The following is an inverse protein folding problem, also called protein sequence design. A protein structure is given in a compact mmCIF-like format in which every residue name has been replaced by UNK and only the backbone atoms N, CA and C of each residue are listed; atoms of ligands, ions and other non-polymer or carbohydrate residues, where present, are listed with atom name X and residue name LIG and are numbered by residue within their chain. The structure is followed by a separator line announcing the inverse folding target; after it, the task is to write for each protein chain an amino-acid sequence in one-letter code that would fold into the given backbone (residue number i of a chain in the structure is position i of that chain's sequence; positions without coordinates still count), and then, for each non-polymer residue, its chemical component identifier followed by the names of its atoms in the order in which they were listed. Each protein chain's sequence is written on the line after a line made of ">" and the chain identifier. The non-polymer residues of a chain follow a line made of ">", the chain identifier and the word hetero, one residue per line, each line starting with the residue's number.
data_IF_166089786963
#
_entry.id   IF_166089786963
#
_cell.length_a   1.000
_cell.length_b   1.000
_cell.length_c   1.000
_cell.angle_alpha   90.00
_cell.angle_beta   90.00
_cell.angle_gamma   90.00
#
_symmetry.space_group_name_H-M   'P 1'
#
loop_
_entity.id
_entity.type
_entity.pdbx_description
1 polymer ?
#
# COMPACT_ATOMS: atom_id res chain seq x y z
N UNK A 1 20.24 7.70 14.81
CA UNK A 1 19.95 7.62 12.96
C UNK A 1 18.75 7.50 13.07
N UNK A 2 17.64 7.82 12.52
CA UNK A 2 15.78 7.71 12.52
C UNK A 2 15.82 6.40 11.73
N UNK A 3 14.70 5.93 13.10
CA UNK A 3 13.86 4.83 12.61
C UNK A 3 13.47 5.27 11.49
N UNK A 4 13.42 4.04 9.87
CA UNK A 4 12.84 4.41 8.89
C UNK A 4 11.04 4.25 9.08
N UNK A 5 10.89 3.51 10.33
CA UNK A 5 9.63 3.27 10.92
C UNK A 5 8.45 4.17 11.70
N UNK A 6 9.37 5.14 11.54
CA UNK A 6 9.13 6.56 12.75
C UNK A 6 8.87 7.56 11.32
N UNK A 7 7.84 8.18 11.91
CA UNK A 7 7.65 9.87 11.18
C UNK A 7 8.94 9.95 10.73
N UNK A 8 8.81 10.25 9.23
CA UNK A 8 10.44 11.25 8.03
C UNK A 8 10.25 12.73 8.35
N UNK A 9 8.75 13.13 8.22
CA UNK A 9 8.35 14.35 8.26
C UNK A 9 8.85 15.22 9.66
N UNK A 10 9.57 16.69 8.56
CA UNK A 10 10.11 17.66 10.08
C UNK A 10 8.75 18.71 10.00
N UNK A 11 8.37 18.84 11.57
CA UNK A 11 7.82 19.87 11.37
C UNK A 11 7.91 21.28 10.89
N UNK A 12 7.12 22.42 10.37
CA UNK A 12 7.15 23.11 9.46
C UNK A 12 8.13 23.37 8.44
N UNK A 13 8.80 22.35 7.43
CA UNK A 13 9.12 22.24 6.56
C UNK A 13 8.25 22.54 5.54
N UNK A 14 9.12 23.35 4.55
CA UNK A 14 8.34 24.21 3.45
C UNK A 14 8.32 23.27 2.06
N UNK A 15 9.01 21.82 2.24
CA UNK A 15 9.17 21.28 1.10
C UNK A 15 7.70 20.53 1.23
N UNK A 16 7.07 20.32 0.29
CA UNK A 16 5.67 19.50 0.39
C UNK A 16 5.94 18.42 0.92
N UNK A 17 4.92 17.32 1.24
CA UNK A 17 5.38 16.00 1.95
C UNK A 17 3.79 15.14 2.12
N UNK A 18 4.12 14.13 1.80
CA UNK A 18 3.54 13.41 2.65
C UNK A 18 3.68 12.05 2.87
N UNK A 19 2.86 11.79 4.30
CA UNK A 19 3.76 10.51 4.89
C UNK A 19 2.33 9.62 5.32
N UNK A 20 2.59 8.41 5.15
CA UNK A 20 1.19 7.42 5.57
C UNK A 20 1.74 5.99 6.24
N UNK A 21 1.40 5.50 7.83
CA UNK A 21 0.85 4.86 7.84
C UNK A 21 -0.01 3.96 7.52
N UNK A 22 -0.32 2.70 6.96
CA UNK A 22 -1.61 2.10 5.93
C UNK A 22 -1.39 0.41 6.81
N UNK A 23 -2.54 -0.22 6.72
CA UNK A 23 -2.47 -1.17 7.51
C UNK A 23 -3.21 -1.74 6.51
N UNK A 24 -3.02 -2.97 5.88
CA UNK A 24 -4.01 -3.98 5.19
C UNK A 24 -4.59 -4.76 5.59
N UNK A 25 -5.69 -6.18 6.04
CA UNK A 25 -5.79 -7.51 6.39
C UNK A 25 -6.72 -8.31 5.47
N UNK A 26 -6.78 -9.41 4.96
CA UNK A 26 -7.44 -10.07 4.37
C UNK A 26 -8.27 -10.88 5.27
N UNK A 27 -9.45 -11.64 5.15
CA UNK A 27 -10.36 -13.11 5.85
C UNK A 27 -9.40 -13.94 5.20
N UNK A 28 -8.77 -14.99 5.69
CA UNK A 28 -8.27 -16.11 5.59
C UNK A 28 -8.94 -16.69 4.45
N UNK A 29 -10.15 -16.97 3.83
CA UNK A 29 -10.98 -17.60 3.06
C UNK A 29 -11.94 -17.10 2.24
N UNK A 30 -12.75 -15.82 2.68
CA UNK A 30 -13.71 -15.07 2.23
C UNK A 30 -13.50 -14.02 1.27
N UNK A 31 -13.76 -13.27 0.65
CA UNK A 31 -13.78 -12.08 -0.24
C UNK A 31 -13.74 -10.61 0.25
N UNK A 32 -13.01 -10.85 1.61
CA UNK A 32 -13.50 -9.81 2.48
C UNK A 32 -11.84 -8.94 2.82
N UNK A 33 -11.87 -7.55 2.92
CA UNK A 33 -11.22 -7.41 3.10
C UNK A 33 -10.79 -5.45 4.22
N UNK A 34 -9.87 -5.11 5.01
CA UNK A 34 -10.00 -3.63 5.02
C UNK A 34 -8.32 -3.14 4.77
N UNK A 35 -8.84 -2.03 4.51
CA UNK A 35 -7.35 -1.29 4.47
C UNK A 35 -7.65 0.28 5.44
N UNK A 36 -6.45 1.09 6.25
CA UNK A 36 -6.93 1.72 7.11
C UNK A 36 -5.74 2.18 6.76
N UNK A 37 -5.70 3.71 7.10
CA UNK A 37 -4.25 4.34 7.01
C UNK A 37 -4.50 6.06 7.69
N UNK A 38 -3.48 6.30 8.20
CA UNK A 38 -3.19 7.27 8.72
C UNK A 38 -2.14 8.31 8.28
N UNK A 39 -2.34 9.20 7.49
CA UNK A 39 -1.58 10.18 6.76
C UNK A 39 -1.23 11.52 7.25
N UNK A 40 -0.46 12.06 7.60
CA UNK A 40 -0.20 13.23 7.26
C UNK A 40 0.51 13.94 6.11
N UNK A 41 -0.42 14.87 5.49
CA UNK A 41 -0.08 15.93 4.66
C UNK A 41 0.28 17.14 4.63
N UNK A 42 1.36 17.48 3.87
CA UNK A 42 1.59 19.04 4.21
C UNK A 42 1.88 19.59 2.74
N UNK A 43 0.88 20.52 1.86
CA UNK A 43 1.08 21.41 0.83
C UNK A 43 2.34 21.90 0.97
N UNK A 44 3.49 22.37 -0.53
CA UNK A 44 4.50 22.56 -0.97
C UNK A 44 4.31 23.94 -0.59
N UNK A 45 5.24 24.89 0.29
CA UNK A 45 5.51 26.01 0.27
C UNK A 45 4.68 26.36 1.78
N UNK A 46 3.32 25.75 1.93
CA UNK A 46 2.67 26.16 2.63
C UNK A 46 2.16 25.09 4.02
N UNK A 47 3.12 24.97 4.76
CA UNK A 47 2.86 24.53 5.85
C UNK A 47 2.09 24.26 6.54
N UNK A 48 1.49 25.65 6.91
CA UNK A 48 0.46 26.13 8.04
C UNK A 48 -1.24 25.10 7.16
N UNK A 49 -1.02 24.98 6.40
CA UNK A 49 -2.21 24.12 5.67
C UNK A 49 -1.89 22.64 5.68
N UNK A 50 -0.99 22.11 6.74
CA UNK A 50 -0.62 20.40 6.60
C UNK A 50 -1.98 20.57 7.44
N UNK A 51 -2.37 18.86 7.43
CA UNK A 51 -3.41 18.39 8.01
C UNK A 51 -2.97 16.61 7.92
N UNK A 52 -3.44 15.94 9.51
CA UNK A 52 -3.83 14.87 9.23
C UNK A 52 -5.09 14.00 8.83
N UNK A 53 -5.14 12.87 7.84
CA UNK A 53 -6.23 12.56 7.01
C UNK A 53 -5.83 11.22 7.78
N UNK A 54 -7.09 10.64 8.17
CA UNK A 54 -7.63 9.18 8.91
C UNK A 54 -8.60 8.56 7.58
N UNK A 55 -8.10 7.61 7.21
CA UNK A 55 -8.91 6.56 6.00
C UNK A 55 -9.39 5.73 6.48
N UNK A 56 -10.23 4.72 5.68
CA UNK A 56 -10.60 3.44 6.17
C UNK A 56 -11.21 2.81 4.86
N UNK A 57 -10.96 1.84 4.19
CA UNK A 57 -12.12 1.03 3.55
C UNK A 57 -11.85 -0.10 3.90
N UNK A 58 -13.63 -0.49 3.53
CA UNK A 58 -14.29 -2.42 3.88
C UNK A 58 -14.49 -2.32 2.50
N UNK A 59 -13.90 -3.62 2.04
CA UNK A 59 -14.12 -4.26 0.73
C UNK A 59 -14.89 -5.24 0.94
N UNK A 60 -16.09 -5.59 0.74
CA UNK A 60 -16.95 -6.94 0.85
C UNK A 60 -17.06 -7.10 -0.58
N UNK A 61 -16.10 -8.42 -1.06
CA UNK A 61 -16.65 -9.29 -2.27
C UNK A 61 -17.75 -10.48 -2.37
N UNK A 62 -17.97 -10.52 -1.58
CA UNK A 62 -19.22 -11.36 -1.72
C UNK A 62 -20.44 -10.90 -1.82
N UNK A 63 -20.90 -8.98 -1.05
CA UNK A 63 -22.28 -8.44 -1.51
C UNK A 63 -21.41 -7.68 -2.69
N UNK A 64 -20.36 -7.39 -2.78
CA UNK A 64 -20.06 -6.16 -3.20
C UNK A 64 -20.15 -4.62 -2.45
N UNK A 65 -20.83 -4.64 -1.85
CA UNK A 65 -20.75 -3.23 -1.03
C UNK A 65 -19.80 -2.86 -0.53
N UNK A 66 -18.88 -2.31 -0.85
CA UNK A 66 -17.80 -1.10 -0.46
C UNK A 66 -17.88 -0.39 0.25
N UNK A 67 -17.16 0.21 1.44
CA UNK A 67 -17.31 1.33 2.20
C UNK A 67 -16.23 2.18 2.17
N UNK A 68 -15.89 3.48 1.46
CA UNK A 68 -14.66 4.40 1.87
C UNK A 68 -15.51 5.07 2.99
N UNK A 69 -14.01 5.83 3.88
CA UNK A 69 -14.30 6.73 4.61
C UNK A 69 -13.08 7.87 4.67
N UNK A 70 -12.76 8.94 4.82
CA UNK A 70 -12.10 10.32 5.04
C UNK A 70 -12.47 11.03 5.98
N UNK A 71 -11.35 11.37 7.39
CA UNK A 71 -11.60 12.22 8.13
C UNK A 71 -10.23 13.05 7.89
N UNK A 72 -10.70 14.57 7.55
CA UNK A 72 -9.42 15.19 7.71
C UNK A 72 -9.55 16.21 8.93
N UNK A 73 -8.35 16.81 9.73
CA UNK A 73 -7.97 16.88 10.94
C UNK A 73 -6.98 18.28 10.32
N UNK A 74 -6.94 19.28 11.39
CA UNK A 74 -5.34 20.06 11.70
C UNK A 74 -4.38 19.59 12.21
N UNK A 75 -3.27 20.10 11.23
CA UNK A 75 -1.77 18.84 12.23
C UNK A 75 -1.61 19.26 13.57
N UNK A 76 -2.41 20.31 13.53
CA UNK A 76 -2.24 20.84 15.41
C UNK A 76 -2.82 19.78 16.19
N UNK A 77 -3.61 19.12 15.81
CA UNK A 77 -4.71 18.21 16.71
C UNK A 77 -3.85 16.47 15.90
N UNK A 78 -2.36 16.68 15.76
CA UNK A 78 -2.35 15.39 15.16
C UNK A 78 -0.70 15.12 16.47
N UNK A 79 -0.31 14.40 16.44
CA UNK A 79 1.30 13.68 16.58
C UNK A 79 1.94 12.78 15.89
N UNK A 80 2.67 12.62 15.20
CA UNK A 80 3.44 11.99 14.40
C UNK A 80 4.85 11.83 14.82
N UNK A 81 5.39 10.86 15.67
CA UNK A 81 6.56 10.77 16.49
C UNK A 81 7.65 10.13 15.28
N UNK A 82 8.81 10.89 15.65
CA UNK A 82 9.62 10.86 14.53
C UNK A 82 10.90 9.67 15.96
N UNK A 83 10.75 9.46 17.07
CA UNK A 83 11.58 8.82 17.37
C UNK A 83 11.23 7.06 17.72
N UNK A 84 9.70 7.19 17.79
CA UNK A 84 8.67 6.02 18.24
C UNK A 84 7.65 5.73 17.56
N UNK A 85 7.29 4.39 17.25
CA UNK A 85 6.46 4.08 16.88
C UNK A 85 5.27 4.42 17.12
N UNK A 86 4.66 5.62 17.17
CA UNK A 86 3.53 5.90 17.67
C UNK A 86 2.63 7.57 16.49
N UNK A 87 1.77 7.02 16.30
CA UNK A 87 0.86 8.19 15.18
C UNK A 87 -0.63 8.45 15.90
N UNK A 88 -0.66 9.79 15.93
CA UNK A 88 -2.49 10.22 16.70
C UNK A 88 -2.85 11.14 15.87
N UNK A 89 -3.86 10.86 15.04
CA UNK A 89 -4.73 12.38 14.37
C UNK A 89 -6.29 12.01 15.58
N UNK A 90 -6.43 13.29 15.86
CA UNK A 90 -7.17 13.63 17.01
C UNK A 90 -7.69 12.63 18.27
N UNK A 91 -8.40 11.86 18.16
CA UNK A 91 -9.11 10.52 18.97
C UNK A 91 -8.68 9.12 17.97
N UNK A 92 -8.45 9.41 16.93
CA UNK A 92 -7.76 7.88 16.46
C UNK A 92 -6.24 7.76 16.29
N UNK A 93 -5.56 6.60 16.34
CA UNK A 93 -4.47 6.58 16.34
C UNK A 93 -3.85 5.03 16.29
N UNK A 94 -2.49 4.57 15.82
CA UNK A 94 -2.18 3.64 16.12
C UNK A 94 -0.77 3.73 16.50
N UNK A 95 -0.35 2.84 17.49
CA UNK A 95 1.09 2.35 18.37
C UNK A 95 1.44 1.16 18.09
N UNK A 96 2.62 0.48 18.59
CA UNK A 96 2.91 -0.73 17.87
C UNK A 96 2.10 -1.96 19.12
N UNK A 97 1.68 -2.81 17.90
CA UNK A 97 0.99 -3.63 18.19
C UNK A 97 -1.09 -2.97 18.08
N UNK A 98 -1.19 -1.87 18.03
CA UNK A 98 -2.32 -1.33 18.29
C UNK A 98 -3.03 -0.57 16.91
N UNK A 99 -4.16 -0.63 16.63
CA UNK A 99 -4.54 0.58 15.62
C UNK A 99 -5.87 0.87 16.13
N UNK A 100 -6.60 2.53 16.26
CA UNK A 100 -7.80 2.52 16.49
C UNK A 100 -8.36 3.88 15.87
N UNK A 101 -9.88 3.85 15.37
CA UNK A 101 -10.26 5.16 14.96
C UNK A 101 -11.97 4.86 14.49
N UNK A 102 -12.19 6.15 13.91
CA UNK A 102 -13.31 6.53 13.14
C UNK A 102 -13.50 7.76 12.46
N UNK A 103 -14.19 7.66 11.26
CA UNK A 103 -14.26 8.15 10.41
C UNK A 103 -16.10 7.77 9.72
N UNK A 104 -16.40 8.61 9.00
CA UNK A 104 -17.61 8.87 8.35
C UNK A 104 -17.38 9.34 7.02
N UNK A 105 -18.04 8.64 5.95
CA UNK A 105 -18.45 8.82 4.51
C UNK A 105 -19.30 8.59 4.06
N UNK A 106 -19.98 9.16 2.15
CA UNK A 106 -20.92 9.02 2.05
C UNK A 106 -21.62 7.82 1.95
N UNK A 107 -20.92 6.61 2.11
CA UNK A 107 -21.59 4.98 2.10
C UNK A 107 -21.63 4.60 3.69
N UNK A 108 -21.44 5.49 4.17
CA UNK A 108 -21.71 5.37 6.05
C UNK A 108 -20.21 5.39 6.99
N UNK A 109 -20.53 5.16 8.26
CA UNK A 109 -19.39 5.25 9.02
C UNK A 109 -18.48 3.81 9.16
N UNK A 110 -17.30 4.23 9.23
CA UNK A 110 -16.62 2.81 9.58
C UNK A 110 -15.58 3.06 10.97
N UNK A 111 -15.82 2.42 11.71
CA UNK A 111 -14.89 2.45 13.41
C UNK A 111 -14.11 1.23 13.63
N UNK A 112 -12.75 0.93 13.68
CA UNK A 112 -12.13 0.35 14.30
C UNK A 112 -11.45 -0.24 15.44
N UNK A 113 -11.26 -0.57 15.82
CA UNK A 113 -10.36 -1.42 17.26
C UNK A 113 -9.78 -2.37 16.92
N UNK A 114 -8.19 -2.48 16.69
CA UNK A 114 -7.31 -3.95 16.79
C UNK A 114 -6.06 -3.92 17.23
N UNK A 115 -5.86 -5.45 17.44
CA UNK A 115 -4.64 -5.35 17.57
C UNK A 115 -3.91 -6.63 16.32
N UNK A 116 -2.47 -6.26 16.45
CA UNK A 116 -1.56 -7.08 15.42
C UNK A 116 -0.57 -7.31 15.99
N UNK A 117 -0.02 -8.65 15.44
CA UNK A 117 1.63 -9.30 15.92
C UNK A 117 1.72 -10.07 14.47
N UNK A 118 3.16 -10.16 14.89
CA UNK A 118 4.39 -10.65 14.13
C UNK A 118 5.53 -10.56 14.32
N UNK A 119 6.28 -11.12 13.78
CA UNK A 119 7.93 -11.21 13.71
C UNK A 119 8.59 -11.35 12.85
N UNK A 120 8.12 -11.22 11.45
CA UNK A 120 8.75 -10.74 10.38
C UNK A 120 9.45 -9.66 10.01
N UNK A 121 10.89 -9.81 9.75
CA UNK A 121 11.70 -8.75 9.72
C UNK A 121 10.85 -7.79 8.45
N UNK A 122 11.24 -6.06 8.72
CA UNK A 122 10.69 -5.13 7.94
C UNK A 122 11.33 -5.26 6.14
N UNK A 123 10.59 -5.19 5.02
CA UNK A 123 10.63 -5.67 3.81
C UNK A 123 11.24 -4.36 3.24
N UNK A 124 12.13 -3.88 2.28
CA UNK A 124 12.61 -2.56 1.75
C UNK A 124 12.57 -3.13 -0.16
N UNK A 125 11.22 -1.93 -0.38
CA UNK A 125 11.66 -2.17 -2.11
C UNK A 125 12.55 -1.45 -2.78
N UNK A 126 13.39 -0.60 -1.78
CA UNK A 126 14.12 -0.01 -2.32
C UNK A 126 15.83 -0.20 -2.14
N UNK A 127 16.81 -0.42 -2.82
CA UNK A 127 17.88 -0.35 -2.06
C UNK A 127 18.19 0.57 -0.35
N UNK A 128 19.09 -0.04 0.27
CA UNK A 128 18.72 0.34 1.35
C UNK A 128 19.31 2.00 1.37
N UNK A 129 20.42 2.63 0.38
CA UNK A 129 20.64 3.80 0.39
C UNK A 129 19.74 4.82 0.05
N UNK A 130 18.76 4.13 -0.86
CA UNK A 130 17.54 5.54 -1.15
C UNK A 130 16.63 6.03 -0.20
N UNK A 131 16.30 5.18 0.55
CA UNK A 131 15.59 5.40 1.66
C UNK A 131 16.55 6.71 2.74
N UNK A 132 17.80 7.11 2.48
CA UNK A 132 18.79 8.55 3.06
C UNK A 132 18.72 8.76 1.95
N UNK A 133 18.50 9.02 0.56
CA UNK A 133 18.91 9.83 -0.45
C UNK A 133 17.75 10.30 -0.20
N UNK A 134 17.83 11.83 -1.37
CA UNK A 134 16.60 12.77 -1.80
C UNK A 134 15.71 12.32 -2.88
N UNK A 135 16.54 11.40 -3.61
CA UNK A 135 16.00 10.37 -4.77
C UNK A 135 15.82 8.95 -4.09
N UNK A 136 14.87 8.22 -4.69
CA UNK A 136 13.50 8.79 -5.38
C UNK A 136 12.52 9.47 -4.53
N UNK A 137 11.73 10.69 -5.20
CA UNK A 137 11.06 11.22 -4.16
C UNK A 137 9.75 10.64 -3.14
N UNK A 138 9.64 9.54 -3.67
CA UNK A 138 8.48 8.72 -3.50
C UNK A 138 9.11 7.23 -2.59
N UNK A 139 9.14 7.12 -1.48
CA UNK A 139 9.14 5.96 -0.90
C UNK A 139 8.70 5.12 0.32
N UNK A 140 8.84 3.89 -0.21
CA UNK A 140 7.82 2.71 0.47
C UNK A 140 8.55 1.37 1.15
N UNK A 141 7.68 0.96 2.09
CA UNK A 141 8.55 -0.02 2.74
C UNK A 141 7.63 -0.83 3.62
N UNK A 142 7.74 -2.24 4.12
CA UNK A 142 6.82 -2.83 4.59
C UNK A 142 7.36 -2.77 6.05
N UNK A 143 7.08 -2.86 7.07
CA UNK A 143 7.15 -2.58 8.66
C UNK A 143 7.18 -3.94 8.85
N UNK A 144 6.13 -4.58 8.89
CA UNK A 144 5.80 -6.03 9.40
C UNK A 144 4.90 -6.84 8.12
N UNK A 145 5.66 -7.64 7.44
CA UNK A 145 5.40 -8.62 6.57
C UNK A 145 4.61 -9.55 7.22
N UNK A 146 3.59 -10.19 6.80
CA UNK A 146 2.43 -11.18 7.51
C UNK A 146 1.85 -11.29 8.79
N UNK A 147 1.97 -9.25 9.22
CA UNK A 147 1.19 -9.30 10.86
C UNK A 147 -0.37 -9.57 10.55
N UNK A 148 -0.45 -10.07 11.88
CA UNK A 148 -2.04 -11.05 12.42
C UNK A 148 -2.86 -10.20 12.81
N UNK A 149 -4.04 -9.91 12.51
CA UNK A 149 -4.99 -8.97 13.14
C UNK A 149 -5.94 -9.35 14.08
N UNK A 150 -6.43 -8.89 14.77
CA UNK A 150 -7.37 -9.11 15.59
C UNK A 150 -8.38 -8.14 16.34
N UNK A 151 -9.69 -8.34 17.01
CA UNK A 151 -10.28 -7.03 17.07
C UNK A 151 -11.81 -7.27 16.22
N UNK A 152 -12.53 -5.99 16.30
CA UNK A 152 -13.45 -5.62 15.21
C UNK A 152 -13.13 -4.11 14.39
N UNK A 153 -14.17 -4.18 13.24
CA UNK A 153 -14.79 -2.78 12.93
C UNK A 153 -16.20 -3.38 12.76
N UNK A 154 -16.65 -1.82 13.04
CA UNK A 154 -17.97 -1.39 12.97
C UNK A 154 -17.58 -0.72 11.35
N UNK A 155 -18.86 -1.12 10.22
CA UNK A 155 -18.99 -1.18 9.47
C UNK A 155 -20.64 -0.67 8.67
N UNK A 156 -20.77 0.55 8.56
CA UNK A 156 -22.01 1.06 8.42
C UNK A 156 -23.17 0.49 8.87
N UNK A 157 -23.02 0.54 10.06
CA UNK A 157 -23.75 0.05 11.59
C UNK A 157 -23.21 -1.47 11.58
N UNK A 158 -22.76 -1.94 10.96
CA UNK A 158 -22.85 -3.67 11.31
C UNK A 158 -21.11 -4.07 12.20
N UNK A 159 -21.13 -4.58 12.84
CA UNK A 159 -20.44 -5.31 13.54
C UNK A 159 -19.81 -6.63 12.57
N UNK A 160 -18.00 -6.36 12.38
CA UNK A 160 -17.35 -7.31 11.74
C UNK A 160 -15.81 -7.82 12.68
N UNK A 161 -16.29 -9.09 12.99
CA UNK A 161 -15.27 -9.44 13.69
C UNK A 161 -14.18 -10.19 13.51
N UNK A 162 -12.58 -9.31 13.42
CA UNK A 162 -11.54 -9.88 12.67
C UNK A 162 -10.91 -10.67 13.59
N UNK A 163 -10.69 -12.03 13.06
CA UNK A 163 -10.10 -13.16 13.95
C UNK A 163 -9.31 -13.56 12.82
N UNK A 164 -7.71 -13.51 13.18
CA UNK A 164 -6.56 -13.91 12.54
C UNK A 164 -6.90 -13.22 10.97
N UNK A 165 -7.16 -12.54 10.61
CA UNK A 165 -7.20 -11.89 9.45
C UNK A 165 -5.35 -11.53 9.27
N UNK A 166 -4.47 -11.77 8.06
CA UNK A 166 -3.30 -11.60 7.59
C UNK A 166 -3.28 -10.36 6.44
N UNK A 167 -2.46 -9.68 6.87
CA UNK A 167 -2.01 -8.46 6.62
C UNK A 167 -0.47 -8.29 6.78
N UNK A 168 -0.41 -6.83 6.61
CA UNK A 168 0.72 -6.44 6.54
C UNK A 168 0.48 -4.54 7.32
N UNK A 169 1.48 -4.24 7.78
CA UNK A 169 2.12 -2.78 8.26
C UNK A 169 2.79 -2.35 7.78
N UNK A 170 2.35 -0.80 6.99
CA UNK A 170 3.04 -0.41 5.69
C UNK A 170 3.38 1.28 6.00
N UNK A 171 4.37 1.59 5.42
CA UNK A 171 4.69 2.83 5.47
C UNK A 171 5.52 4.04 3.69
N UNK A 172 4.58 4.64 4.07
CA UNK A 172 5.20 5.45 2.35
C UNK A 172 5.34 6.62 3.24
N UNK A 173 6.09 7.63 2.54
CA UNK A 173 6.51 9.27 2.43
C UNK A 173 6.85 9.38 0.96
N UNK A 174 6.81 10.98 1.14
CA UNK A 174 7.64 11.58 -0.09
C UNK A 174 7.34 13.14 -0.43
N UNK A 175 8.11 13.62 -1.08
CA UNK A 175 7.49 15.30 -1.38
C UNK A 175 6.88 15.41 -2.67
N UNK A 176 6.38 14.54 -3.12
CA UNK A 176 5.40 14.28 -4.20
C UNK A 176 5.04 13.16 -4.51
N UNK A 177 3.81 12.60 -4.86
CA UNK A 177 3.34 11.08 -5.57
C UNK A 177 4.06 10.72 -6.82
N UNK A 178 4.56 9.57 -7.06
CA UNK A 178 4.89 9.27 -8.46
C UNK A 178 3.98 9.05 -9.49
N UNK A 179 3.96 9.73 -10.55
CA UNK A 179 3.32 10.22 -11.94
C UNK A 179 2.25 9.31 -12.20
N UNK A 180 3.03 7.95 -12.23
CA UNK A 180 1.71 7.38 -11.89
C UNK A 180 2.67 5.39 -11.99
N UNK A 181 2.14 4.57 -11.26
CA UNK A 181 2.19 3.69 -10.42
C UNK A 181 0.88 2.67 -10.58
N UNK A 182 1.68 1.22 -10.83
CA UNK A 182 0.38 0.10 -10.31
C UNK A 182 1.50 -0.60 -8.91
N UNK A 183 0.91 -0.81 -8.26
CA UNK A 183 1.46 -1.35 -6.55
C UNK A 183 0.53 -2.41 -6.52
N UNK A 184 0.97 -3.52 -5.78
CA UNK A 184 0.51 -4.82 -5.46
C UNK A 184 1.28 -5.68 -4.38
N UNK A 185 0.74 -5.94 -3.33
CA UNK A 185 1.30 -7.14 -2.26
C UNK A 185 -0.12 -8.25 -2.41
N UNK A 186 0.98 -9.38 -1.70
CA UNK A 186 0.23 -10.68 -1.25
C UNK A 186 0.77 -10.91 0.17
N UNK A 187 0.06 -10.92 1.12
CA UNK A 187 0.53 -10.91 2.98
C UNK A 187 -0.05 -12.49 2.73
N UNK A 188 0.52 -13.66 2.33
CA UNK A 188 -0.01 -15.31 1.93
C UNK A 188 -0.51 -15.34 1.13
N UNK A 189 -0.17 -16.37 0.28
CA UNK A 189 -0.62 -16.93 -0.86
C UNK A 189 -1.29 -18.04 -0.37
N UNK A 190 -2.65 -18.63 -1.20
CA UNK A 190 -3.66 -19.39 -0.93
C UNK A 190 -2.62 -20.75 -1.24
N UNK A 191 -1.62 -21.19 -1.83
CA UNK A 191 -0.87 -22.86 -2.09
C UNK A 191 0.55 -22.14 -1.26
N UNK A 192 0.80 -20.89 -0.51
CA UNK A 192 1.94 -20.07 0.00
C UNK A 192 1.49 -19.45 1.18
N UNK A 193 0.92 -19.92 2.24
CA UNK A 193 0.47 -19.01 3.46
C UNK A 193 1.86 -18.06 3.89
N UNK A 194 2.76 -18.78 4.41
CA UNK A 194 4.43 -18.14 4.78
C UNK A 194 4.84 -17.60 3.59
N UNK A 195 4.27 -17.09 2.58
CA UNK A 195 4.97 -16.27 1.44
C UNK A 195 4.26 -15.18 1.18
N UNK A 196 5.36 -13.87 0.79
CA UNK A 196 5.20 -12.22 0.92
C UNK A 196 5.83 -11.76 -0.33
N UNK A 197 4.46 -11.44 -0.95
CA UNK A 197 5.11 -10.43 -2.34
C UNK A 197 5.16 -8.85 -2.01
N UNK A 198 6.00 -7.73 -2.24
CA UNK A 198 5.95 -6.81 -2.01
C UNK A 198 6.40 -6.55 -4.01
N UNK A 199 5.40 -5.26 -4.93
CA UNK A 199 5.80 -5.35 -6.09
C UNK A 199 5.43 -3.77 -6.49
N UNK A 200 5.97 -3.23 -7.36
CA UNK A 200 5.21 -1.84 -7.74
C UNK A 200 5.83 -1.88 -8.94
N UNK A 201 4.72 -1.60 -10.16
CA UNK A 201 5.57 -0.77 -11.48
C UNK A 201 5.46 1.14 -11.44
N UNK A 202 6.83 1.40 -11.68
CA UNK A 202 6.55 3.03 -11.64
C UNK A 202 6.88 3.22 -12.84
N UNK A 203 5.67 4.54 -13.68
CA UNK A 203 6.90 5.53 -14.54
C UNK A 203 6.52 6.89 -13.85
N UNK A 204 7.79 7.63 -14.54
CA UNK A 204 7.90 9.06 -14.05
C UNK A 204 8.30 9.96 -14.95
N UNK A 205 7.46 11.26 -15.04
CA UNK A 205 7.46 12.22 -16.26
C UNK A 205 8.74 13.34 -15.61
N UNK A 206 9.55 13.28 -16.69
CA UNK A 206 10.39 14.01 -17.03
C UNK A 206 10.16 15.31 -18.27
N UNK A 207 9.68 16.03 -17.66
CA UNK A 207 9.11 17.32 -18.65
C UNK A 207 7.82 16.59 -19.06
N UNK A 208 8.11 16.56 -20.86
CA UNK A 208 6.88 15.67 -21.47
C UNK A 208 7.32 14.19 -21.65
N UNK A 209 8.50 13.71 -21.28
CA UNK A 209 8.44 12.37 -21.65
C UNK A 209 8.46 11.65 -20.72
N UNK A 210 7.98 10.12 -20.93
CA UNK A 210 7.92 9.26 -19.69
C UNK A 210 8.50 8.55 -19.75
N UNK A 211 9.06 8.17 -18.60
CA UNK A 211 10.40 7.01 -18.24
C UNK A 211 10.06 5.74 -18.56
N UNK A 212 10.95 4.97 -19.22
CA UNK A 212 10.75 3.54 -19.02
C UNK A 212 10.20 2.87 -17.43
N UNK A 213 9.43 1.98 -17.52
CA UNK A 213 8.78 1.36 -16.57
C UNK A 213 9.51 0.81 -15.42
N UNK A 214 9.89 0.73 -14.26
CA UNK A 214 10.96 0.67 -13.40
C UNK A 214 10.03 -0.18 -12.35
N UNK A 215 10.23 -1.25 -12.25
CA UNK A 215 9.42 -2.80 -11.74
C UNK A 215 10.48 -3.08 -10.23
N UNK A 216 10.36 -2.50 -9.61
CA UNK A 216 11.27 -3.25 -7.81
C UNK A 216 10.20 -4.61 -7.40
N UNK A 217 10.88 -5.55 -7.22
CA UNK A 217 9.52 -6.65 -6.47
C UNK A 217 10.71 -7.28 -5.48
N UNK A 218 10.28 -7.26 -4.45
CA UNK A 218 10.79 -8.36 -3.39
C UNK A 218 9.81 -9.38 -2.88
N UNK A 219 10.25 -10.74 -3.18
CA UNK A 219 9.35 -11.86 -2.88
C UNK A 219 10.08 -12.65 -1.58
N UNK A 220 9.55 -12.79 -0.47
CA UNK A 220 10.05 -14.02 0.67
C UNK A 220 9.31 -15.03 0.10
N UNK A 221 9.74 -16.03 0.07
CA UNK A 221 9.09 -17.18 -0.63
C UNK A 221 10.45 -18.69 0.17
N UNK A 222 10.11 -19.72 0.71
CA UNK A 222 10.66 -20.55 0.77
C UNK A 222 11.98 -20.38 1.68
N UNK A 223 11.86 -19.35 2.69
CA UNK A 223 13.32 -19.24 3.55
C UNK A 223 13.43 -18.04 3.44
N UNK A 224 13.32 -17.70 1.90
CA UNK A 224 14.43 -16.88 0.73
C UNK A 224 14.02 -15.37 0.46
N UNK A 225 14.80 -14.45 0.67
CA UNK A 225 14.03 -13.06 0.37
C UNK A 225 15.07 -13.04 -1.32
N UNK A 226 13.95 -12.87 -2.64
CA UNK A 226 14.05 -12.31 -3.71
C UNK A 226 14.50 -10.73 -3.91
N UNK A 227 15.23 -10.18 -3.24
CA UNK A 227 15.18 -8.81 -3.52
C UNK A 227 15.72 -8.20 -5.04
N UNK A 228 14.61 -7.86 -5.82
CA UNK A 228 14.93 -7.49 -7.37
C UNK A 228 14.47 -6.26 -7.31
N UNK A 229 15.45 -5.13 -6.48
CA UNK A 229 15.10 -3.61 -6.48
C UNK A 229 15.96 -2.79 -7.28
N UNK A 230 16.94 -3.68 -8.13
CA UNK A 230 18.27 -3.18 -8.52
C UNK A 230 17.86 -2.21 -9.84
N UNK A 231 19.03 -1.74 -10.11
CA UNK A 231 18.68 -0.80 -11.36
C UNK A 231 18.88 -1.22 -12.61
N UNK A 232 19.19 -2.40 -12.47
CA UNK A 232 19.61 -3.21 -14.14
C UNK A 232 19.05 -4.28 -14.45
N UNK A 233 17.71 -4.85 -13.08
CA UNK A 233 17.12 -5.95 -13.49
C UNK A 233 16.04 -4.94 -13.50
N UNK A 234 15.71 -4.14 -13.15
CA UNK A 234 14.36 -3.29 -12.98
C UNK A 234 14.42 -2.34 -14.56
N UNK A 235 15.21 -2.49 -15.35
CA UNK A 235 15.45 -1.70 -16.71
C UNK A 235 15.01 -3.01 -17.59
N UNK A 236 15.46 -3.90 -16.99
CA UNK A 236 14.26 -5.04 -18.42
C UNK A 236 13.19 -5.56 -18.14
N UNK A 237 12.44 -5.27 -17.05
CA UNK A 237 11.33 -5.56 -16.47
C UNK A 237 10.32 -5.25 -17.29
N UNK A 238 9.19 -5.76 -17.48
CA UNK A 238 8.24 -5.52 -17.92
C UNK A 238 6.90 -5.62 -17.48
N UNK A 239 6.41 -4.04 -17.70
CA UNK A 239 5.12 -4.06 -16.62
C UNK A 239 4.10 -3.41 -17.67
N UNK A 240 2.75 -3.94 -17.97
CA UNK A 240 1.72 -3.21 -18.62
C UNK A 240 0.53 -3.46 -17.83
N UNK A 241 -0.25 -2.43 -18.24
CA UNK A 241 -1.29 -2.42 -17.06
C UNK A 241 -2.47 -1.69 -17.79
N UNK A 242 -3.62 -2.05 -17.14
CA UNK A 242 -4.80 -1.55 -17.75
C UNK A 242 -5.35 -1.31 -16.39
N UNK A 243 -6.51 -0.20 -16.53
CA UNK A 243 -7.39 -0.30 -15.57
C UNK A 243 -7.20 -1.20 -13.87
N UNK A 244 -7.33 -2.67 -14.74
CA UNK A 244 -8.06 -3.86 -13.89
C UNK A 244 -6.87 -5.10 -13.74
N UNK A 245 -5.96 -5.00 -14.61
CA UNK A 245 -5.22 -6.10 -15.17
C UNK A 245 -3.63 -5.62 -15.39
N UNK A 246 -3.07 -5.85 -14.38
CA UNK A 246 -1.77 -5.59 -14.45
C UNK A 246 -0.69 -7.00 -14.90
N UNK A 247 0.15 -7.25 -15.54
CA UNK A 247 1.18 -8.02 -15.86
C UNK A 247 2.64 -7.68 -15.56
N UNK A 248 3.50 -7.89 -15.11
CA UNK A 248 4.89 -8.06 -14.68
C UNK A 248 5.80 -8.95 -15.35
N UNK A 249 7.24 -8.72 -15.23
CA UNK A 249 7.95 -9.66 -15.40
C UNK A 249 9.14 -8.97 -14.73
N UNK A 250 10.44 -9.68 -13.84
CA UNK A 250 11.51 -9.23 -13.77
C UNK A 250 12.39 -10.44 -12.84
N UNK A 251 13.69 -10.40 -13.12
CA UNK A 251 14.80 -11.59 -12.45
C UNK A 251 15.88 -11.32 -12.60
N UNK A 252 16.94 -11.90 -12.04
CA UNK A 252 18.37 -11.42 -12.25
C UNK A 252 18.67 -13.08 -12.89
N UNK A 253 20.29 -13.73 -12.42
CA UNK A 253 20.69 -14.74 -13.02
C UNK A 253 19.75 -15.97 -12.27
N UNK A 254 19.74 -15.83 -11.48
CA UNK A 254 18.86 -16.69 -10.03
C UNK A 254 17.94 -16.88 -10.51
N UNK A 255 16.98 -16.36 -10.44
CA UNK A 255 15.12 -16.46 -10.54
C UNK A 255 14.69 -14.99 -11.87
N UNK A 256 13.85 -16.06 -12.12
CA UNK A 256 12.80 -15.16 -12.95
C UNK A 256 11.26 -15.34 -12.39
N UNK A 257 10.80 -14.20 -12.29
CA UNK A 257 9.54 -14.18 -11.69
C UNK A 257 8.34 -13.26 -12.49
N UNK A 258 7.56 -14.20 -12.97
CA UNK A 258 6.52 -13.09 -13.90
C UNK A 258 5.53 -13.56 -12.96
N UNK A 259 4.73 -12.49 -13.21
CA UNK A 259 2.97 -12.09 -12.16
C UNK A 259 1.97 -11.36 -13.36
N UNK A 260 0.64 -11.75 -12.76
CA UNK A 260 -0.26 -11.19 -13.05
C UNK A 260 -1.69 -10.67 -11.47
N UNK A 261 -1.56 -9.95 -11.90
CA UNK A 261 -2.84 -9.02 -10.20
C UNK A 261 -3.61 -8.52 -11.09
N UNK A 262 -4.74 -9.38 -11.24
CA UNK A 262 -6.04 -8.30 -11.55
C UNK A 262 -7.20 -8.52 -10.63
N UNK A 263 -8.32 -7.52 -10.63
CA UNK A 263 -9.71 -8.04 -10.05
C UNK A 263 -10.64 -7.00 -10.92
N UNK A 264 -12.02 -7.70 -10.98
CA UNK A 264 -13.14 -7.78 -11.68
C UNK A 264 -12.99 -5.69 -11.09
N UNK A 265 -13.87 -4.80 -11.91
CA UNK A 265 -14.02 -3.41 -11.72
C UNK A 265 -14.63 -3.50 -10.03
N UNK A 266 -15.85 -4.34 -9.93
CA UNK A 266 -16.89 -4.51 -9.02
C UNK A 266 -15.86 -4.15 -7.74
N UNK A 267 -14.59 -4.65 -7.81
CA UNK A 267 -13.93 -4.98 -6.78
C UNK A 267 -12.98 -3.67 -5.82
N UNK A 268 -13.10 -2.47 -6.95
CA UNK A 268 -11.87 -1.60 -6.66
C UNK A 268 -12.89 -0.22 -6.01
N UNK A 269 -12.63 0.54 -4.99
CA UNK A 269 -13.02 1.75 -4.93
C UNK A 269 -11.91 3.28 -5.28
N UNK A 270 -12.48 4.04 -5.91
CA UNK A 270 -11.65 5.33 -6.19
C UNK A 270 -11.67 6.25 -4.89
N UNK A 271 -10.36 6.58 -4.85
CA UNK A 271 -10.22 7.53 -4.40
C UNK A 271 -9.14 8.61 -4.30
N UNK A 272 -9.55 9.95 -3.79
CA UNK A 272 -9.02 10.87 -4.16
C UNK A 272 -7.70 11.39 -3.55
N UNK A 273 -6.55 11.60 -3.88
CA UNK A 273 -5.24 11.72 -3.05
C UNK A 273 -4.85 13.25 -3.25
N UNK A 274 -4.56 14.03 -2.80
CA UNK A 274 -3.80 15.16 -2.74
C UNK A 274 -2.57 15.14 -3.23
N UNK A 275 -1.67 15.97 -4.04
CA UNK A 275 -0.28 15.89 -4.75
C UNK A 275 0.00 17.33 -3.33
N UNK A 276 1.04 16.83 -2.70
CA UNK A 276 2.23 18.28 -2.18
C UNK A 276 2.29 19.30 -3.27
N UNK A 277 2.91 18.65 -4.07
CA UNK A 277 3.74 19.86 -5.48
C UNK A 277 2.00 20.98 -5.97
N UNK A 278 1.06 20.29 -5.41
CA UNK A 278 -0.66 20.73 -6.25
C UNK A 278 -1.61 19.72 -7.31
N UNK A 279 -2.68 19.68 -7.17
CA UNK A 279 -3.48 19.14 -7.84
C UNK A 279 -4.23 17.80 -7.23
N UNK A 280 -4.81 16.76 -7.89
CA UNK A 280 -5.38 15.59 -7.09
C UNK A 280 -4.87 14.20 -8.05
N UNK A 281 -5.14 13.26 -7.34
CA UNK A 281 -4.47 12.01 -8.50
C UNK A 281 -5.81 11.03 -8.00
N UNK A 282 -5.89 10.17 -8.77
CA UNK A 282 -6.77 9.12 -8.43
C UNK A 282 -5.97 7.87 -8.05
N UNK A 283 -6.58 6.69 -6.79
CA UNK A 283 -5.76 5.61 -6.58
C UNK A 283 -7.05 5.32 -6.76
N UNK A 284 -7.35 4.11 -7.98
CA UNK A 284 -7.87 2.92 -7.82
C UNK A 284 -7.37 1.87 -6.88
N UNK A 285 -8.16 1.41 -5.94
CA UNK A 285 -7.68 0.45 -4.92
C UNK A 285 -8.70 -0.66 -4.73
N UNK A 286 -7.77 -1.81 -4.85
CA UNK A 286 -8.66 -2.87 -4.39
C UNK A 286 -7.66 -3.56 -3.71
N UNK A 287 -8.23 -4.37 -2.73
CA UNK A 287 -7.50 -5.51 -1.78
C UNK A 287 -8.01 -7.21 -1.96
N UNK A 288 -8.90 -6.95 -2.62
CA UNK A 288 -9.25 -8.48 -3.06
C UNK A 288 -8.98 -9.26 -4.64
N UNK A 289 -7.34 -8.53 -5.12
CA UNK A 289 -7.54 -9.06 -6.32
C UNK A 289 -6.97 -10.36 -5.93
N UNK A 290 -7.27 -10.97 -7.65
CA UNK A 290 -6.19 -12.32 -7.81
C UNK A 290 -5.04 -12.01 -7.90
N UNK A 291 -3.95 -12.60 -7.51
CA UNK A 291 -2.81 -12.88 -7.74
C UNK A 291 -2.09 -14.12 -8.44
N UNK A 292 -1.30 -14.26 -9.73
CA UNK A 292 -0.95 -15.36 -9.85
C UNK A 292 0.23 -15.07 -10.29
N UNK A 293 1.93 -15.94 -9.59
CA UNK A 293 3.12 -15.65 -9.86
C UNK A 293 3.59 -17.06 -10.42
N UNK A 294 4.73 -16.84 -11.15
CA UNK A 294 5.30 -18.06 -11.81
C UNK A 294 6.54 -17.71 -11.67
N UNK A 295 7.49 -18.57 -10.72
CA UNK A 295 9.06 -18.29 -10.44
C UNK A 295 9.71 -19.81 -11.13
N UNK A 296 10.48 -19.00 -11.95
CA UNK A 296 11.91 -20.04 -12.65
C UNK A 296 13.22 -19.98 -12.16
N UNK A 297 13.25 -20.87 -11.28
CA UNK A 297 15.07 -21.42 -11.39
C UNK A 297 15.87 -21.48 -12.44
N UNK A 298 16.83 -20.49 -12.76
CA UNK A 298 17.58 -20.19 -13.82
C UNK A 298 18.49 -21.34 -13.97
N UNK A 299 19.41 -21.94 -12.83
CA UNK A 299 19.89 -22.97 -12.62
C UNK A 299 19.09 -24.12 -13.14
N UNK A 300 18.39 -24.72 -12.85
CA UNK A 300 17.85 -26.05 -12.79
C UNK A 300 16.67 -25.88 -13.74
N UNK A 301 15.98 -24.85 -13.98
CA UNK A 301 14.50 -24.61 -14.98
C UNK A 301 13.45 -24.76 -14.22
N UNK A 302 13.02 -25.45 -12.84
CA UNK A 302 12.30 -25.75 -11.97
C UNK A 302 11.27 -24.66 -11.83
N UNK A 303 10.55 -24.74 -12.08
CA UNK A 303 8.90 -23.69 -11.70
C UNK A 303 7.74 -24.11 -10.72
N UNK A 304 7.87 -22.68 -10.10
CA UNK A 304 6.56 -23.05 -9.28
C UNK A 304 5.86 -21.61 -9.26
N UNK A 305 4.68 -22.17 -8.89
CA UNK A 305 3.24 -21.20 -8.91
C UNK A 305 2.99 -20.98 -7.65
N UNK A 306 2.83 -19.42 -7.33
CA UNK A 306 2.19 -18.86 -6.49
C UNK A 306 0.83 -18.73 -6.58
N UNK A 307 -0.46 -18.60 -6.06
CA UNK A 307 -1.82 -17.52 -6.52
C UNK A 307 -2.45 -17.75 -4.88
N UNK A 308 -3.16 -16.30 -4.93
CA UNK A 308 -4.07 -16.32 -4.38
C UNK A 308 -5.34 -15.76 -5.21
N UNK A 309 -6.56 -16.12 -4.56
CA UNK A 309 -8.37 -15.66 -5.67
C UNK A 309 -8.55 -14.18 -5.09
N UNK A 310 -8.25 -13.83 -3.94
CA UNK A 310 -8.92 -12.46 -3.24
C UNK A 310 -7.77 -11.86 -1.91
N UNK A 311 -6.76 -12.51 -2.18
CA UNK A 311 -5.56 -11.66 -1.30
C UNK A 311 -4.77 -10.63 -1.81
N UNK A 312 -4.48 -10.43 -3.06
CA UNK A 312 -3.89 -9.23 -3.41
C UNK A 312 -4.11 -7.51 -2.96
N UNK A 313 -3.99 -7.06 -3.12
CA UNK A 313 -3.70 -5.28 -2.93
C UNK A 313 -3.41 -5.70 -4.35
N UNK A 314 -3.75 -4.35 -4.88
CA UNK A 314 -4.04 -4.25 -6.22
C UNK A 314 -4.45 -2.11 -6.14
N UNK A 315 -3.30 -1.69 -6.34
CA UNK A 315 -3.53 -0.19 -6.80
C UNK A 315 -2.91 0.89 -7.87
N UNK A 316 -3.64 1.66 -8.27
CA UNK A 316 -3.26 2.09 -9.11
C UNK A 316 -3.61 3.60 -9.43
N UNK A 317 -2.42 4.50 -9.24
CA UNK A 317 -2.25 6.11 -9.61
C UNK A 317 -2.07 6.15 -10.78
N UNK A 318 -3.43 6.80 -11.17
CA UNK A 318 -3.65 7.88 -12.56
C UNK A 318 -4.41 9.10 -12.47
N UNK A 319 -3.73 9.42 -13.42
CA UNK A 319 -4.59 11.17 -13.75
C UNK A 319 -6.08 10.87 -14.51
N UNK A 320 -6.32 9.68 -15.00
CA UNK A 320 -7.09 9.29 -15.79
C UNK A 320 -8.40 9.72 -14.94
N UNK A 321 -9.48 10.02 -15.43
CA UNK A 321 -11.29 9.73 -15.23
C UNK A 321 -12.21 8.95 -15.92
N UNK A 322 -11.47 8.26 -16.73
CA UNK A 322 -12.76 7.16 -17.84
C UNK A 322 -12.26 6.08 -17.30
N UNK A 323 -11.81 5.51 -16.13
CA UNK A 323 -11.56 4.31 -15.15
C UNK A 323 -13.19 3.69 -15.20
N UNK A 324 -14.09 4.52 -15.05
CA UNK A 324 -15.69 4.12 -14.52
C UNK A 324 -15.91 3.87 -13.35
N UNK A 325 -15.18 4.68 -12.40
CA UNK A 325 -15.49 4.32 -10.60
C UNK A 325 -16.04 5.71 -10.77
N UNK A 326 -16.79 5.33 -9.88
CA UNK A 326 -17.26 6.55 -8.75
C UNK A 326 -16.11 6.71 -7.88
N UNK A 327 -15.78 8.19 -7.35
CA UNK A 327 -14.94 8.56 -6.52
C UNK A 327 -15.79 8.64 -5.77
N UNK A 328 -15.22 8.38 -4.23
CA UNK A 328 -15.72 7.90 -2.91
C UNK A 328 -15.61 9.21 -1.79
N UNK A 329 -13.88 8.82 -1.60
CA UNK A 329 -13.34 9.97 -0.61
C UNK A 329 -12.32 10.92 -1.30
#
# INVERSE_FOLDING_TARGET
>A
MQPLLAAQYVPGQRQGHYESFFFRANHPKRPLAFWIRYTLFSPHRKPERAIGELWGVWLDGESGRHVAVKREVPLADCSFSRDSFDVRIADAGWRSGELWGAAEGSDGPITWQLRYEGSEPPLLLLPRAAYRARLPRAKSLVGLPLARFRGWLGVAGQRHDIVDWVGSQNHNWGSRHTDSYAWGQVAGFDNAPESFLEVATARLKMGAVWTPPFTPLVLRHGGKEYALTGTLETLRARGKWSFFQWEFATGNDEIRIQGTIQAPHSHFVALRYYNPPGGEKYCLNSKLARCELTLTHCSTGATEVLRTEHRAAFEILTDRTDHGLRVRV
#
